data_IF_367406745570
#
_entry.id   IF_367406745570
#
_cell.length_a   1.000
_cell.length_b   1.000
_cell.length_c   1.000
_cell.angle_alpha   90.00
_cell.angle_beta   90.00
_cell.angle_gamma   90.00
#
_symmetry.space_group_name_H-M   'P 1'
#
loop_
_entity.id
_entity.type
_entity.pdbx_description
1 polymer ?
#
# COMPACT_ATOMS: atom_id res chain seq x y z
N UNK A 1 -34.63 76.61 5.70
CA UNK A 1 -33.73 74.89 5.47
C UNK A 1 -35.32 74.52 5.51
N UNK A 2 -35.43 73.65 4.15
CA UNK A 2 -36.79 73.24 3.96
C UNK A 2 -36.03 71.73 2.90
N UNK A 3 -36.62 70.99 4.14
CA UNK A 3 -36.52 68.96 3.56
C UNK A 3 -36.87 68.91 2.10
N UNK A 4 -36.47 68.83 1.29
CA UNK A 4 -37.23 67.84 0.16
C UNK A 4 -37.01 66.30 0.20
N UNK A 5 -38.47 65.85 0.39
CA UNK A 5 -38.42 64.44 0.25
C UNK A 5 -37.96 63.91 -1.37
N UNK A 6 -36.91 62.83 -1.23
CA UNK A 6 -36.39 62.32 -2.19
C UNK A 6 -36.71 60.89 -2.41
N UNK A 7 -37.41 60.86 -3.76
CA UNK A 7 -37.76 59.30 -4.17
C UNK A 7 -39.36 58.79 -4.43
N UNK A 8 -40.14 59.39 -4.59
CA UNK A 8 -40.92 58.88 -5.06
C UNK A 8 -40.73 57.83 -6.21
N UNK A 9 -41.01 56.64 -6.86
CA UNK A 9 -41.09 55.79 -7.50
C UNK A 9 -42.39 56.26 -8.58
N UNK A 10 -41.72 55.99 -10.24
CA UNK A 10 -42.53 56.47 -10.87
C UNK A 10 -43.78 55.16 -11.10
N UNK A 11 -45.15 55.77 -11.32
CA UNK A 11 -46.13 54.82 -11.40
C UNK A 11 -45.62 53.87 -12.68
N UNK A 12 -46.12 52.81 -12.24
CA UNK A 12 -45.72 51.71 -13.44
C UNK A 12 -46.73 52.14 -14.72
N UNK A 13 -46.07 51.85 -15.94
CA UNK A 13 -47.11 52.20 -17.41
C UNK A 13 -48.83 51.32 -16.99
N UNK A 14 -49.51 51.85 -17.57
CA UNK A 14 -50.70 51.45 -17.38
C UNK A 14 -50.86 50.27 -18.58
N UNK A 15 -50.92 48.65 -18.38
CA UNK A 15 -51.42 48.03 -19.15
C UNK A 15 -52.85 48.14 -19.83
N UNK A 16 -52.32 48.67 -21.42
CA UNK A 16 -53.65 48.94 -22.17
C UNK A 16 -54.21 47.33 -22.65
N UNK A 17 -55.21 46.80 -22.55
CA UNK A 17 -55.75 46.03 -22.68
C UNK A 17 -56.11 45.73 -24.11
N UNK A 18 -56.14 46.37 -25.11
CA UNK A 18 -56.26 46.19 -26.64
C UNK A 18 -54.39 46.31 -27.20
N UNK A 19 -53.66 46.30 -26.76
CA UNK A 19 -52.50 45.89 -27.69
C UNK A 19 -52.26 44.49 -27.49
N UNK A 20 -52.38 43.77 -28.61
CA UNK A 20 -52.18 42.49 -28.81
C UNK A 20 -50.94 42.12 -28.62
N UNK A 21 -50.60 40.98 -28.00
CA UNK A 21 -48.68 40.51 -27.86
C UNK A 21 -48.17 40.45 -29.11
N UNK A 22 -46.75 40.52 -29.19
CA UNK A 22 -46.40 40.97 -30.07
C UNK A 22 -46.01 39.42 -31.02
N UNK A 23 -46.75 39.39 -32.27
CA UNK A 23 -46.64 38.16 -33.08
C UNK A 23 -45.02 37.28 -32.88
N UNK A 24 -45.28 36.09 -31.95
CA UNK A 24 -44.12 35.33 -31.88
C UNK A 24 -43.30 35.07 -33.18
N UNK A 25 -42.86 35.50 -33.72
CA UNK A 25 -41.88 35.28 -34.90
C UNK A 25 -41.42 33.74 -34.55
N UNK A 26 -42.02 33.17 -34.58
CA UNK A 26 -41.27 31.65 -35.17
C UNK A 26 -40.52 31.49 -35.97
N UNK A 27 -38.96 31.68 -36.07
CA UNK A 27 -38.34 31.47 -36.79
C UNK A 27 -38.09 29.52 -36.96
N UNK A 28 -38.16 29.16 -38.22
CA UNK A 28 -38.18 27.49 -38.63
C UNK A 28 -36.92 27.27 -38.18
N UNK A 29 -37.40 26.12 -37.45
CA UNK A 29 -36.28 25.16 -36.70
C UNK A 29 -35.11 25.16 -37.06
N UNK A 30 -35.11 24.65 -38.31
CA UNK A 30 -34.34 24.17 -39.32
C UNK A 30 -32.50 25.56 -39.55
N UNK A 31 -32.70 27.11 -39.07
CA UNK A 31 -32.11 28.18 -38.93
C UNK A 31 -31.35 28.29 -37.79
N UNK A 32 -31.82 27.81 -36.79
CA UNK A 32 -31.60 27.53 -35.14
C UNK A 32 -30.49 26.94 -35.32
N UNK A 33 -30.78 25.55 -35.58
CA UNK A 33 -29.85 24.70 -35.36
C UNK A 33 -28.29 24.58 -36.80
N UNK A 34 -28.28 25.88 -37.14
CA UNK A 34 -27.52 25.59 -38.08
C UNK A 34 -26.79 26.91 -38.07
N UNK A 35 -26.82 27.93 -36.89
CA UNK A 35 -26.15 28.58 -35.98
C UNK A 35 -25.90 28.60 -34.82
N UNK A 36 -26.48 27.28 -34.08
CA UNK A 36 -25.64 26.88 -32.90
C UNK A 36 -24.28 26.36 -33.37
N UNK A 37 -23.66 27.22 -33.28
CA UNK A 37 -21.69 27.28 -32.62
C UNK A 37 -21.60 26.21 -31.83
N UNK A 38 -20.48 24.73 -32.05
CA UNK A 38 -20.62 23.97 -31.25
C UNK A 38 -19.59 24.32 -30.16
N UNK A 39 -20.42 24.69 -28.67
CA UNK A 39 -20.47 25.04 -27.67
C UNK A 39 -19.13 24.40 -27.25
N UNK A 40 -18.54 25.18 -27.12
CA UNK A 40 -17.05 24.14 -26.56
C UNK A 40 -17.19 23.47 -25.48
N UNK A 41 -17.33 22.30 -25.23
CA UNK A 41 -17.73 21.82 -24.22
C UNK A 41 -17.51 22.17 -22.69
N UNK A 42 -18.31 23.01 -22.02
CA UNK A 42 -18.18 23.96 -21.49
C UNK A 42 -17.76 22.85 -19.93
N UNK A 43 -16.25 23.14 -19.42
CA UNK A 43 -15.90 22.14 -18.48
C UNK A 43 -16.40 21.91 -17.07
N UNK A 44 -18.01 22.43 -17.12
CA UNK A 44 -19.02 22.83 -16.14
C UNK A 44 -19.87 21.57 -16.11
N UNK A 45 -19.93 20.47 -16.36
CA UNK A 45 -20.90 19.43 -16.50
C UNK A 45 -20.16 18.35 -16.18
N UNK A 46 -18.80 18.23 -15.81
CA UNK A 46 -17.84 17.12 -15.14
C UNK A 46 -18.30 17.15 -13.41
N UNK A 47 -19.05 17.95 -13.51
CA UNK A 47 -20.41 17.64 -12.14
C UNK A 47 -20.66 16.09 -12.54
N UNK A 48 -19.87 14.42 -13.32
CA UNK A 48 -20.42 13.78 -12.71
C UNK A 48 -20.48 12.94 -10.90
N UNK A 49 -22.13 13.12 -11.28
CA UNK A 49 -22.75 11.94 -10.74
C UNK A 49 -21.40 11.14 -10.03
N UNK A 50 -20.50 11.52 -9.38
CA UNK A 50 -20.15 10.87 -8.08
C UNK A 50 -20.73 11.21 -7.16
N UNK A 51 -22.22 10.87 -6.51
CA UNK A 51 -22.88 10.90 -5.28
C UNK A 51 -21.96 10.60 -4.30
N UNK A 52 -22.83 11.81 -3.34
CA UNK A 52 -22.23 11.70 -2.34
C UNK A 52 -21.12 10.92 -1.29
N UNK A 53 -19.75 10.77 -1.56
CA UNK A 53 -19.02 10.43 -0.96
C UNK A 53 -17.83 11.12 0.27
N UNK A 54 -18.07 12.22 -0.06
CA UNK A 54 -17.85 13.02 0.72
C UNK A 54 -19.12 13.99 1.46
N UNK A 55 -19.60 13.18 2.50
CA UNK A 55 -20.59 13.15 3.36
C UNK A 55 -19.63 14.45 4.61
N UNK A 56 -20.38 15.02 4.31
CA UNK A 56 -19.66 16.60 4.90
C UNK A 56 -19.00 16.63 6.52
N UNK A 57 -19.62 15.75 6.82
CA UNK A 57 -19.84 15.77 8.55
C UNK A 57 -18.73 14.37 9.15
N UNK A 58 -18.18 13.74 7.86
CA UNK A 58 -17.17 13.04 8.10
C UNK A 58 -15.43 13.71 7.95
N UNK A 59 -15.49 13.97 9.47
CA UNK A 59 -14.08 14.66 9.75
C UNK A 59 -12.68 14.44 8.97
N UNK A 60 -11.63 14.59 8.55
CA UNK A 60 -10.80 14.14 7.58
C UNK A 60 -9.62 14.15 8.37
N UNK A 61 -9.40 12.64 8.38
CA UNK A 61 -8.23 12.18 9.29
C UNK A 61 -6.84 13.26 9.32
N UNK A 62 -6.19 13.88 10.42
CA UNK A 62 -5.16 15.03 10.39
C UNK A 62 -3.91 14.06 9.92
N UNK A 63 -2.79 14.32 8.79
CA UNK A 63 -2.05 13.65 8.71
C UNK A 63 -0.96 13.03 9.15
N UNK A 64 -0.87 13.96 11.01
CA UNK A 64 0.10 13.53 12.19
C UNK A 64 -0.78 12.19 12.61
N UNK A 65 -2.04 11.91 12.33
CA UNK A 65 -2.60 10.82 13.21
C UNK A 65 -2.26 9.58 12.05
N UNK A 66 -2.47 9.65 10.87
CA UNK A 66 -2.46 8.41 9.65
C UNK A 66 -0.75 7.98 9.69
N UNK A 67 0.34 9.24 10.25
CA UNK A 67 1.41 8.58 10.17
C UNK A 67 1.82 7.86 11.52
N UNK A 68 1.19 8.15 12.85
CA UNK A 68 1.11 8.02 14.01
C UNK A 68 0.80 6.57 14.02
N UNK A 69 -0.27 6.19 13.71
CA UNK A 69 -1.23 4.89 13.41
C UNK A 69 -0.36 3.86 12.72
N UNK A 70 -0.03 4.11 11.42
CA UNK A 70 1.39 3.07 10.62
C UNK A 70 2.10 3.02 10.87
N UNK A 71 3.17 4.22 11.78
CA UNK A 71 4.45 3.36 12.43
C UNK A 71 4.18 2.65 13.70
N UNK A 72 3.20 2.86 14.73
CA UNK A 72 3.08 2.31 15.33
C UNK A 72 2.44 0.80 14.93
N UNK A 73 1.46 0.26 14.50
CA UNK A 73 1.37 -0.66 13.77
C UNK A 73 1.66 -1.48 13.22
N UNK A 74 3.46 -1.40 11.82
CA UNK A 74 4.21 -1.84 11.46
C UNK A 74 5.27 -1.69 12.16
N UNK A 75 5.82 -0.57 13.50
CA UNK A 75 6.89 -1.09 14.26
C UNK A 75 6.60 -1.90 15.20
N UNK A 76 5.26 -2.55 15.89
CA UNK A 76 4.76 -3.15 16.21
C UNK A 76 4.93 -4.70 15.66
N UNK A 77 4.12 -5.24 14.48
CA UNK A 77 4.29 -6.24 13.57
C UNK A 77 6.59 -6.71 13.39
N UNK A 78 6.92 -5.12 13.09
CA UNK A 78 8.08 -5.98 13.02
C UNK A 78 8.58 -6.53 13.94
N UNK A 79 8.75 -6.40 15.14
CA UNK A 79 9.05 -6.79 16.53
C UNK A 79 8.26 -8.08 17.03
N UNK A 80 6.99 -8.12 16.13
CA UNK A 80 6.64 -9.64 16.44
C UNK A 80 7.06 -10.39 15.47
N UNK A 81 7.02 -9.68 14.22
CA UNK A 81 7.71 -10.91 13.48
C UNK A 81 8.99 -11.59 13.36
N UNK A 82 9.78 -10.31 14.63
CA UNK A 82 10.86 -11.12 15.08
C UNK A 82 11.06 -12.10 15.69
N UNK A 83 10.37 -11.95 16.78
CA UNK A 83 10.17 -12.67 17.63
C UNK A 83 9.64 -14.13 17.45
N UNK A 84 8.37 -13.91 16.29
CA UNK A 84 7.96 -15.39 15.75
C UNK A 84 8.80 -16.38 14.66
N UNK A 85 9.32 -15.22 14.08
CA UNK A 85 10.60 -15.55 13.43
C UNK A 85 11.54 -16.61 13.71
N UNK A 86 12.22 -16.07 14.90
CA UNK A 86 13.07 -16.39 15.90
C UNK A 86 12.38 -17.91 16.32
N UNK A 87 11.31 -17.92 16.72
CA UNK A 87 10.64 -19.36 17.24
C UNK A 87 10.77 -20.39 15.79
N UNK A 88 10.32 -20.20 14.85
CA UNK A 88 9.90 -20.71 13.15
C UNK A 88 11.20 -20.76 12.82
N UNK A 89 12.39 -21.01 12.77
CA UNK A 89 13.93 -20.71 12.31
C UNK A 89 13.88 -22.36 11.44
N UNK A 90 14.05 -22.82 12.48
CA UNK A 90 13.99 -24.34 12.23
C UNK A 90 12.91 -25.24 11.92
N UNK A 91 11.55 -25.04 11.69
CA UNK A 91 10.49 -25.39 11.52
C UNK A 91 10.27 -26.62 10.81
N UNK A 92 11.09 -26.52 9.30
CA UNK A 92 11.55 -27.26 8.29
C UNK A 92 12.95 -27.51 8.63
N UNK A 93 13.02 -29.00 9.16
CA UNK A 93 14.39 -29.89 8.97
C UNK A 93 14.52 -29.98 7.50
N UNK A 94 16.16 -30.03 7.33
CA UNK A 94 16.37 -30.85 5.73
C UNK A 94 16.46 -32.26 5.80
N UNK A 95 15.91 -33.03 5.31
CA UNK A 95 15.72 -34.44 4.95
C UNK A 95 17.03 -35.13 4.85
N UNK A 96 17.26 -36.20 5.71
CA UNK A 96 18.58 -36.87 5.69
C UNK A 96 18.15 -37.86 4.47
N UNK A 97 19.10 -38.28 3.77
CA UNK A 97 19.25 -39.12 2.71
C UNK A 97 20.39 -40.00 3.19
N UNK A 98 20.07 -41.46 3.37
CA UNK A 98 21.33 -42.66 3.85
C UNK A 98 22.51 -42.43 2.99
N UNK A 99 23.09 -43.09 3.80
CA UNK A 99 24.65 -43.18 2.85
C UNK A 99 24.74 -44.00 2.10
N UNK A 100 23.94 -44.99 2.62
CA UNK A 100 23.59 -46.71 1.87
C UNK A 100 22.73 -46.36 0.18
N UNK A 101 22.45 -45.28 -0.25
CA UNK A 101 21.70 -45.35 -1.71
C UNK A 101 23.00 -44.59 -2.13
N UNK A 102 23.76 -44.26 -1.85
CA UNK A 102 24.81 -43.86 -2.77
C UNK A 102 26.27 -45.05 -2.94
N UNK A 103 25.82 -45.47 -2.32
CA UNK A 103 26.82 -46.98 -2.55
C UNK A 103 28.35 -46.91 -1.61
N UNK A 104 27.98 -45.78 -0.72
CA UNK A 104 29.15 -45.56 0.66
C UNK A 104 28.20 -46.34 1.59
N UNK A 105 28.48 -47.99 1.46
CA UNK A 105 28.64 -48.59 2.90
C UNK A 105 29.27 -47.85 4.17
N UNK A 106 28.62 -47.42 5.28
CA UNK A 106 28.88 -47.06 6.68
C UNK A 106 28.93 -45.41 6.99
N UNK A 107 28.61 -44.42 5.84
CA UNK A 107 28.18 -43.43 6.19
C UNK A 107 27.12 -42.60 7.16
N UNK A 108 27.14 -41.70 7.97
CA UNK A 108 26.00 -41.30 8.74
C UNK A 108 25.01 -40.80 7.87
N UNK A 109 24.11 -40.85 8.04
CA UNK A 109 22.64 -40.19 7.20
C UNK A 109 23.35 -38.73 7.08
N UNK A 110 23.29 -37.92 5.80
CA UNK A 110 23.67 -36.42 5.77
C UNK A 110 22.67 -35.59 4.92
N UNK A 111 22.39 -34.76 5.05
CA UNK A 111 21.35 -33.85 4.98
C UNK A 111 22.40 -33.32 2.92
N UNK A 112 21.92 -33.38 1.99
CA UNK A 112 22.47 -32.89 0.75
C UNK A 112 21.85 -31.79 0.37
N UNK A 113 22.76 -31.20 -0.40
CA UNK A 113 22.70 -29.50 -0.70
C UNK A 113 21.42 -29.26 -0.87
N UNK A 114 20.64 -30.22 -2.10
CA UNK A 114 19.22 -29.71 -2.30
C UNK A 114 18.21 -29.63 -1.44
N UNK A 115 18.38 -31.00 -0.33
CA UNK A 115 17.34 -30.54 0.80
C UNK A 115 17.43 -29.37 1.59
N UNK A 116 19.07 -29.54 2.09
CA UNK A 116 19.02 -28.22 2.36
C UNK A 116 18.18 -27.22 2.09
N UNK A 117 18.63 -26.32 0.86
CA UNK A 117 17.72 -25.55 0.18
C UNK A 117 16.35 -25.88 0.20
N UNK A 118 16.21 -26.98 -0.06
CA UNK A 118 14.30 -26.89 0.05
C UNK A 118 13.51 -26.67 1.40
N UNK A 119 14.64 -27.16 2.60
CA UNK A 119 14.20 -26.80 3.63
C UNK A 119 14.27 -25.03 4.20
N UNK A 120 15.19 -24.27 3.71
CA UNK A 120 15.54 -22.83 3.90
C UNK A 120 14.61 -22.12 2.78
N UNK A 121 14.30 -22.79 1.71
CA UNK A 121 12.87 -22.08 1.03
C UNK A 121 11.58 -21.96 1.64
N UNK A 122 11.52 -23.30 2.42
CA UNK A 122 9.96 -23.35 3.10
C UNK A 122 10.02 -22.58 4.75
N UNK A 123 11.29 -22.44 5.57
CA UNK A 123 11.66 -21.80 6.33
C UNK A 123 11.67 -20.71 6.38
N UNK A 124 12.08 -19.76 5.04
CA UNK A 124 11.83 -18.43 4.98
C UNK A 124 10.39 -17.73 4.30
N UNK A 125 9.63 -18.92 3.53
CA UNK A 125 7.98 -18.99 2.93
C UNK A 125 6.92 -18.96 4.51
N UNK A 126 7.39 -19.81 5.26
CA UNK A 126 6.99 -19.49 6.56
C UNK A 126 7.62 -18.08 7.45
N UNK A 127 8.59 -17.96 7.84
CA UNK A 127 9.25 -16.71 8.08
C UNK A 127 8.74 -15.46 7.73
N UNK A 128 8.58 -15.61 6.05
CA UNK A 128 7.86 -13.91 5.66
C UNK A 128 6.52 -14.13 5.21
N UNK A 129 5.68 -15.04 5.47
CA UNK A 129 4.37 -15.47 5.39
C UNK A 129 3.65 -14.68 6.88
N UNK A 130 4.70 -15.24 8.20
CA UNK A 130 4.32 -14.57 9.19
C UNK A 130 4.80 -13.12 9.47
N UNK A 131 5.89 -12.58 8.77
CA UNK A 131 6.00 -11.58 8.92
C UNK A 131 4.68 -10.55 8.01
N UNK A 132 4.74 -10.91 6.94
CA UNK A 132 4.05 -10.00 6.10
C UNK A 132 2.00 -10.47 6.73
N UNK A 133 1.60 -11.07 7.71
CA UNK A 133 0.49 -11.65 8.09
C UNK A 133 0.43 -10.43 9.54
N UNK A 134 1.37 -10.71 10.22
CA UNK A 134 1.62 -9.26 11.54
C UNK A 134 1.29 -8.14 10.77
N UNK A 135 2.39 -7.91 10.10
CA UNK A 135 2.17 -6.33 8.68
C UNK A 135 1.21 -6.16 8.50
N UNK A 136 -0.05 -7.10 7.90
CA UNK A 136 -1.14 -6.48 7.53
C UNK A 136 -2.54 -6.60 8.14
N UNK A 137 -1.89 -7.60 9.01
CA UNK A 137 -3.14 -7.19 10.28
C UNK A 137 -2.76 -6.35 11.06
N UNK A 138 -1.77 -5.57 11.72
CA UNK A 138 -1.30 -4.68 12.48
C UNK A 138 -1.72 -2.94 11.62
N UNK A 139 -1.01 -3.02 10.36
CA UNK A 139 -1.44 -1.88 9.73
C UNK A 139 -3.40 -2.21 9.39
N UNK A 140 -3.99 -3.25 9.14
CA UNK A 140 -5.56 -3.33 8.91
C UNK A 140 -6.12 -2.70 10.32
N UNK A 141 -5.42 -3.02 11.19
CA UNK A 141 -6.01 -2.38 12.67
C UNK A 141 -6.05 -1.13 12.50
N UNK A 142 -4.49 -0.49 12.72
CA UNK A 142 -3.86 0.44 12.54
C UNK A 142 -5.02 1.65 11.69
N UNK A 143 -5.26 0.93 10.29
CA UNK A 143 -6.13 1.84 9.48
C UNK A 143 -7.29 2.04 9.85
N UNK A 144 -7.88 1.17 10.81
CA UNK A 144 -8.99 1.16 11.54
C UNK A 144 -9.44 1.88 12.51
N UNK A 145 -8.33 2.06 13.15
CA UNK A 145 -8.66 3.18 14.86
C UNK A 145 -8.50 4.71 13.69
N UNK A 146 -8.14 4.75 12.41
CA UNK A 146 -8.21 6.28 12.11
C UNK A 146 -9.72 6.67 11.58
N UNK A 147 -10.80 5.60 11.89
CA UNK A 147 -12.29 5.58 12.02
C UNK A 147 -12.60 5.29 13.28
N UNK A 148 -13.71 5.45 13.45
CA UNK A 148 -14.33 5.45 14.73
C UNK A 148 -15.02 4.05 14.72
N UNK A 149 -14.41 2.93 14.73
CA UNK A 149 -15.21 1.56 14.06
C UNK A 149 -14.07 0.27 14.14
N UNK A 150 -14.17 -0.11 15.57
CA UNK A 150 -13.58 -1.17 16.16
C UNK A 150 -13.68 -2.58 15.07
N UNK A 151 -14.83 -2.66 14.42
CA UNK A 151 -14.91 -3.59 13.77
C UNK A 151 -14.63 -3.76 12.35
N UNK A 152 -14.51 -2.05 11.78
CA UNK A 152 -13.96 -2.22 10.54
C UNK A 152 -12.28 -2.41 10.41
N UNK A 153 -11.92 -1.94 11.85
CA UNK A 153 -10.36 -1.99 12.25
C UNK A 153 -9.72 -3.65 12.18
N UNK A 154 -10.76 -4.33 12.61
CA UNK A 154 -10.59 -6.23 12.85
C UNK A 154 -10.90 -6.65 11.79
N UNK A 155 -11.52 -6.70 10.76
CA UNK A 155 -11.81 -6.95 9.46
C UNK A 155 -11.35 -6.51 8.79
N UNK A 156 -10.64 -5.46 8.88
CA UNK A 156 -9.25 -5.27 7.83
C UNK A 156 -7.88 -5.89 8.52
N UNK A 157 -7.84 -5.56 9.44
CA UNK A 157 -6.55 -6.70 10.07
C UNK A 157 -6.49 -8.28 9.71
N UNK A 158 -7.92 -8.73 10.07
CA UNK A 158 -8.28 -9.97 9.35
C UNK A 158 -7.43 -10.16 7.84
N UNK A 159 -8.62 -9.73 7.19
CA UNK A 159 -7.77 -9.83 5.82
C UNK A 159 -7.07 -9.23 5.75
N UNK A 160 -6.34 -8.36 5.88
CA UNK A 160 -4.55 -8.02 6.04
C UNK A 160 -3.76 -8.98 6.09
N UNK A 161 -4.00 -10.15 7.28
CA UNK A 161 -3.38 -10.98 7.52
C UNK A 161 -3.06 -12.07 6.93
N UNK A 162 -4.61 -12.47 6.29
CA UNK A 162 -4.52 -13.29 5.33
C UNK A 162 -4.27 -13.23 3.99
N UNK A 163 -4.34 -11.87 3.21
CA UNK A 163 -3.42 -11.29 2.20
C UNK A 163 -1.92 -11.15 2.33
N UNK A 164 -1.28 -10.56 3.80
CA UNK A 164 0.48 -10.56 3.48
C UNK A 164 0.49 -12.06 3.90
N UNK A 165 -0.14 -13.12 4.88
CA UNK A 165 0.55 -14.29 4.64
C UNK A 165 0.88 -14.96 3.37
N UNK A 166 -0.33 -15.05 2.66
CA UNK A 166 -0.62 -15.22 1.24
C UNK A 166 0.71 -15.03 0.59
N UNK A 167 1.01 -13.36 0.45
CA UNK A 167 1.86 -12.87 -0.21
C UNK A 167 3.22 -13.26 -0.04
N UNK A 168 3.19 -12.95 1.23
CA UNK A 168 4.77 -12.86 1.74
C UNK A 168 5.11 -14.92 1.42
N UNK A 169 4.44 -15.65 1.88
CA UNK A 169 4.95 -16.99 1.27
C UNK A 169 5.01 -17.57 0.07
N UNK A 170 4.05 -17.10 -0.40
CA UNK A 170 4.07 -17.06 -2.39
C UNK A 170 4.80 -16.60 -3.19
N UNK A 171 5.33 -15.14 -2.45
CA UNK A 171 6.57 -14.70 -2.82
C UNK A 171 7.52 -15.31 -2.54
N UNK A 172 8.17 -15.71 -1.39
CA UNK A 172 8.70 -16.26 -0.98
C UNK A 172 9.01 -17.90 -1.89
N UNK A 173 7.93 -18.55 -2.17
CA UNK A 173 8.10 -19.94 -2.80
C UNK A 173 8.27 -19.66 -4.44
N UNK A 174 7.83 -18.76 -5.04
CA UNK A 174 8.17 -18.79 -6.51
C UNK A 174 9.61 -17.72 -6.73
N UNK A 175 10.01 -16.98 -5.44
CA UNK A 175 11.31 -15.98 -6.15
C UNK A 175 12.62 -16.74 -5.48
N UNK A 176 12.58 -17.32 -4.52
CA UNK A 176 13.55 -17.91 -3.71
C UNK A 176 14.09 -18.96 -4.23
N UNK A 177 13.78 -19.99 -5.32
CA UNK A 177 14.17 -21.32 -5.98
C UNK A 177 14.96 -20.64 -7.18
N UNK A 178 14.44 -19.52 -7.52
CA UNK A 178 14.88 -18.69 -8.66
C UNK A 178 16.10 -18.01 -8.55
N UNK A 179 16.22 -17.73 -7.32
CA UNK A 179 17.54 -16.81 -6.61
C UNK A 179 18.45 -17.97 -6.43
N UNK A 180 18.38 -19.16 -5.79
CA UNK A 180 19.00 -19.49 -5.69
C UNK A 180 19.68 -20.24 -6.10
N UNK A 181 19.10 -20.88 -7.89
CA UNK A 181 19.54 -21.13 -9.47
C UNK A 181 20.55 -20.18 -9.36
N UNK A 182 20.12 -18.61 -9.68
CA UNK A 182 20.87 -17.89 -10.35
C UNK A 182 22.26 -17.78 -9.52
N UNK A 183 22.26 -17.98 -8.30
CA UNK A 183 23.41 -17.75 -7.30
C UNK A 183 24.42 -19.24 -7.53
N UNK A 184 23.78 -20.26 -7.69
CA UNK A 184 24.93 -21.09 -8.37
C UNK A 184 25.65 -21.03 -9.92
N UNK A 185 25.25 -20.13 -10.12
CA UNK A 185 26.21 -19.69 -12.15
C UNK A 185 27.44 -19.47 -11.53
N UNK A 186 28.37 -20.16 -12.08
CA UNK A 186 29.57 -19.32 -12.51
C UNK A 186 29.35 -17.31 -12.84
N UNK A 187 30.43 -17.01 -11.79
CA UNK A 187 30.52 -15.52 -12.22
C UNK A 187 29.11 -14.58 -11.41
N UNK A 188 28.34 -15.61 -10.49
CA UNK A 188 26.85 -15.05 -10.01
C UNK A 188 27.28 -14.07 -8.87
N UNK A 189 28.35 -14.37 -8.40
CA UNK A 189 29.27 -13.26 -6.86
C UNK A 189 29.35 -12.04 -7.41
N UNK A 190 29.89 -11.77 -8.74
CA UNK A 190 30.16 -9.98 -8.54
C UNK A 190 28.44 -9.05 -8.56
N UNK A 191 27.68 -10.08 -8.98
CA UNK A 191 26.19 -9.43 -8.86
C UNK A 191 25.31 -9.70 -7.75
N UNK A 192 25.87 -10.39 -6.44
CA UNK A 192 25.09 -11.38 -5.64
C UNK A 192 23.95 -10.25 -4.51
N UNK A 193 24.81 -8.90 -4.34
CA UNK A 193 23.85 -8.06 -3.83
C UNK A 193 22.92 -7.25 -4.62
N UNK A 194 22.57 -7.17 -5.95
CA UNK A 194 21.99 -6.88 -7.16
C UNK A 194 20.68 -7.90 -6.76
N UNK A 195 20.97 -9.12 -6.61
CA UNK A 195 20.06 -10.67 -6.76
C UNK A 195 19.49 -10.53 -5.51
N UNK A 196 20.06 -10.33 -4.11
CA UNK A 196 19.45 -10.43 -2.92
C UNK A 196 18.49 -9.27 -2.73
N UNK A 197 19.09 -7.84 -3.34
CA UNK A 197 17.83 -6.63 -3.55
C UNK A 197 16.49 -7.01 -3.95
N UNK A 198 16.75 -7.90 -5.42
CA UNK A 198 15.77 -7.77 -6.57
C UNK A 198 14.86 -9.19 -5.71
N UNK A 199 15.20 -10.26 -4.68
CA UNK A 199 14.92 -11.22 -4.19
C UNK A 199 13.84 -10.96 -3.11
N UNK A 200 14.79 -10.03 -2.04
CA UNK A 200 14.14 -9.60 -0.89
C UNK A 200 13.05 -8.67 -1.04
N UNK A 201 13.41 -7.59 -1.80
CA UNK A 201 12.46 -6.67 -2.23
C UNK A 201 11.58 -7.23 -2.89
N UNK A 202 11.14 -7.63 -3.30
CA UNK A 202 9.92 -8.49 -4.20
C UNK A 202 8.89 -9.26 -2.87
N UNK A 203 9.85 -9.83 -2.46
CA UNK A 203 9.18 -10.61 -1.09
C UNK A 203 8.86 -9.64 -0.35
N UNK A 204 9.32 -8.66 0.28
CA UNK A 204 9.15 -7.62 1.20
C UNK A 204 7.90 -6.91 0.54
N UNK A 205 8.41 -6.18 -0.54
CA UNK A 205 7.17 -5.87 -1.79
C UNK A 205 5.92 -6.31 -1.73
N UNK A 206 5.44 -7.37 -1.79
CA UNK A 206 4.50 -8.22 -1.62
C UNK A 206 3.60 -8.12 -0.67
N UNK A 207 4.38 -8.36 0.85
CA UNK A 207 4.10 -8.28 1.51
C UNK A 207 3.58 -6.97 2.39
N UNK A 208 4.25 -5.82 1.95
CA UNK A 208 4.17 -4.30 2.09
C UNK A 208 3.00 -4.02 1.44
N UNK A 209 2.77 -4.18 0.42
CA UNK A 209 1.55 -3.95 -0.82
C UNK A 209 0.77 -4.52 0.05
N UNK A 210 0.38 -5.94 0.65
CA UNK A 210 -0.58 -6.26 1.55
C UNK A 210 -0.98 -5.78 2.84
N UNK A 211 0.08 -5.09 3.24
CA UNK A 211 0.35 -4.17 4.09
C UNK A 211 -0.81 -2.88 4.07
N UNK A 212 -0.28 -2.45 3.21
CA UNK A 212 -1.08 -0.99 2.86
C UNK A 212 -2.20 -1.23 1.86
N UNK A 213 -2.93 -2.54 1.21
CA UNK A 213 -4.04 -2.42 0.97
C UNK A 213 -4.71 -2.76 2.29
N UNK A 214 -4.33 -3.06 3.48
CA UNK A 214 -5.05 -4.02 4.73
C UNK A 214 -5.54 -2.16 5.27
N UNK A 215 -4.32 -1.37 5.62
CA UNK A 215 -4.70 -0.25 6.06
C UNK A 215 -5.15 1.03 5.22
N UNK A 216 -5.11 1.03 4.27
CA UNK A 216 -6.46 2.06 3.10
C UNK A 216 -7.68 1.29 3.41
N UNK A 217 -8.10 -0.08 3.76
CA UNK A 217 -9.86 -0.57 3.30
C UNK A 217 -9.96 -0.51 5.09
N UNK A 218 -8.74 -0.63 6.17
CA UNK A 218 -9.18 0.37 7.46
C UNK A 218 -9.63 1.25 7.70
N UNK A 219 -8.80 2.04 6.42
CA UNK A 219 -9.31 3.64 6.61
C UNK A 219 -10.69 4.12 6.19
N UNK A 220 -11.44 3.09 5.19
CA UNK A 220 -12.42 3.11 4.53
C UNK A 220 -12.37 3.84 3.28
N UNK A 221 -12.04 2.84 2.53
CA UNK A 221 -11.98 3.58 0.53
C UNK A 221 -10.83 2.60 -0.28
N UNK A 222 -11.63 2.26 -1.33
CA UNK A 222 -10.73 1.50 -2.41
C UNK A 222 -9.44 2.47 -3.32
N UNK A 223 -9.64 4.04 -3.52
CA UNK A 223 -8.91 4.73 -3.04
C UNK A 223 -7.60 4.67 -2.05
N UNK A 224 -8.04 4.57 -0.92
CA UNK A 224 -6.72 4.95 -0.18
C UNK A 224 -5.88 3.08 0.03
N UNK A 225 -6.59 2.01 -0.37
CA UNK A 225 -6.19 0.84 -0.74
C UNK A 225 -5.31 0.49 -1.76
N UNK A 226 -6.15 1.08 -3.07
CA UNK A 226 -4.75 1.25 -3.56
C UNK A 226 -3.98 2.12 -3.79
N UNK A 227 -3.72 3.23 -3.11
CA UNK A 227 -2.30 4.18 -2.56
C UNK A 227 -1.43 3.23 -2.02
N UNK A 228 -2.10 2.78 -0.35
CA UNK A 228 -1.72 1.84 0.29
C UNK A 228 -0.99 0.90 -0.47
N UNK A 229 -1.66 0.14 -1.29
CA UNK A 229 -0.63 -0.71 -2.35
C UNK A 229 0.75 -0.64 -2.46
N UNK A 230 0.80 0.90 -3.26
CA UNK A 230 1.62 1.20 -4.01
C UNK A 230 2.69 1.55 -3.09
N UNK A 231 2.34 2.65 -2.09
CA UNK A 231 3.09 3.10 -0.62
C UNK A 231 3.84 1.67 -0.32
N UNK A 232 2.71 0.43 0.36
CA UNK A 232 3.25 -0.42 0.73
C UNK A 232 4.47 -0.87 -0.03
N UNK A 233 4.15 -1.28 -1.39
CA UNK A 233 5.11 -1.91 -1.64
C UNK A 233 6.55 -1.64 -2.25
N UNK A 234 6.74 -0.02 -2.44
CA UNK A 234 7.47 0.94 -2.48
C UNK A 234 8.46 0.33 -1.36
N UNK A 235 7.67 0.68 -0.37
CA UNK A 235 8.26 0.92 1.33
C UNK A 235 8.73 -0.78 1.37
N UNK A 236 8.36 -1.79 1.01
CA UNK A 236 9.11 -2.92 1.10
C UNK A 236 10.12 -3.20 0.24
N UNK A 237 9.99 -2.23 -1.15
CA UNK A 237 11.25 -2.64 -1.76
C UNK A 237 12.35 -1.20 -1.11
N UNK A 238 12.22 -0.32 -0.79
CA UNK A 238 13.08 0.93 0.29
C UNK A 238 13.57 -0.01 1.23
N UNK A 239 12.78 -0.78 1.76
CA UNK A 239 13.40 -1.75 3.32
C UNK A 239 14.46 -2.91 2.45
N UNK A 240 14.44 -3.25 1.66
CA UNK A 240 15.14 -4.35 1.02
C UNK A 240 17.00 -3.83 0.54
N UNK A 241 16.61 -2.81 0.46
CA UNK A 241 18.02 -1.86 -0.20
C UNK A 241 18.62 -1.37 1.17
N UNK A 242 17.86 -0.50 1.91
CA UNK A 242 18.40 -0.29 3.13
C UNK A 242 18.84 -1.30 4.18
N UNK A 243 18.23 -2.58 4.09
CA UNK A 243 18.59 -3.62 4.86
C UNK A 243 20.04 -4.06 4.30
N UNK A 244 20.40 -4.43 3.16
CA UNK A 244 21.02 -4.50 2.16
C UNK A 244 22.98 -3.85 2.61
N UNK A 245 23.04 -2.52 2.60
CA UNK A 245 23.31 -1.73 3.17
C UNK A 245 24.17 -1.63 4.68
N UNK A 246 23.17 -1.24 5.24
CA UNK A 246 23.26 -1.40 6.94
C UNK A 246 23.90 -3.03 7.08
N UNK A 247 23.38 -4.34 6.44
CA UNK A 247 23.86 -5.75 6.58
C UNK A 247 25.54 -5.45 6.11
N UNK A 248 25.72 -5.29 5.23
CA UNK A 248 27.17 -5.24 4.88
C UNK A 248 28.71 -4.54 5.41
N UNK A 249 27.61 -2.71 6.33
CA UNK A 249 28.55 -1.99 6.63
C UNK A 249 28.41 -3.12 8.41
N UNK A 250 27.05 -3.07 8.99
CA UNK A 250 27.38 -3.51 10.39
C UNK A 250 27.25 -5.02 10.97
N UNK A 251 27.09 -6.04 9.92
CA UNK A 251 27.09 -7.60 10.00
C UNK A 251 27.73 -8.18 8.76
N UNK A 252 28.82 -8.12 8.45
CA UNK A 252 29.39 -9.07 7.50
C UNK A 252 30.09 -10.19 7.57
N UNK A 253 29.59 -10.78 8.19
CA UNK A 253 29.74 -12.36 8.73
C UNK A 253 28.28 -12.78 9.02
N UNK A 254 27.32 -12.32 8.52
CA UNK A 254 25.83 -12.57 9.13
C UNK A 254 25.57 -13.24 7.60
N UNK A 255 26.03 -13.33 6.36
CA UNK A 255 25.25 -13.72 5.73
C UNK A 255 24.13 -12.84 5.15
N UNK A 256 23.97 -11.77 5.21
CA UNK A 256 22.92 -10.92 4.53
C UNK A 256 22.07 -10.55 3.82
N UNK A 257 23.17 -11.84 2.26
CA UNK A 257 22.66 -11.92 1.39
C UNK A 257 21.58 -13.43 1.13
N UNK A 258 21.86 -13.95 1.95
CA UNK A 258 20.61 -15.14 2.24
C UNK A 258 19.65 -14.91 2.81
N UNK A 259 18.77 -15.70 2.31
CA UNK A 259 16.55 -15.43 2.13
C UNK A 259 16.81 -14.86 3.62
N UNK A 260 17.40 -15.81 4.76
CA UNK A 260 17.23 -15.64 5.88
C UNK A 260 18.75 -15.36 6.77
N UNK A 261 18.80 -14.46 7.59
CA UNK A 261 20.28 -14.11 7.61
C UNK A 261 20.97 -14.86 8.72
N UNK A 262 22.02 -15.16 8.82
CA UNK A 262 22.38 -16.06 10.36
C UNK A 262 22.62 -15.91 11.57
N UNK A 263 22.19 -14.55 12.01
CA UNK A 263 22.93 -13.86 13.12
C UNK A 263 21.22 -13.50 13.69
N UNK A 264 21.41 -13.73 15.01
CA UNK A 264 19.96 -12.70 15.64
C UNK A 264 19.92 -11.34 15.33
N UNK A 265 20.31 -10.25 15.34
CA UNK A 265 20.37 -8.87 15.44
C UNK A 265 20.39 -8.75 13.92
N UNK A 266 21.16 -9.50 13.23
CA UNK A 266 20.43 -8.83 11.32
C UNK A 266 19.11 -9.29 11.39
N UNK A 267 18.37 -10.47 11.55
CA UNK A 267 17.20 -10.67 11.66
C UNK A 267 16.43 -9.88 12.07
N UNK A 268 16.81 -8.81 13.51
CA UNK A 268 15.75 -7.96 14.10
C UNK A 268 16.09 -6.75 12.88
N UNK A 269 16.97 -6.24 12.80
CA UNK A 269 17.34 -5.30 11.65
C UNK A 269 17.08 -5.59 10.75
N UNK A 270 16.51 -6.65 9.94
CA UNK A 270 16.00 -6.75 8.76
C UNK A 270 14.24 -6.28 8.75
N UNK A 271 13.92 -7.11 9.97
CA UNK A 271 12.02 -6.83 10.53
C UNK A 271 11.88 -5.15 10.76
N UNK A 272 12.35 -5.03 11.43
CA UNK A 272 12.18 -3.49 11.91
C UNK A 272 12.40 -3.15 10.15
N UNK A 273 13.24 -2.65 9.91
CA UNK A 273 14.05 -2.10 8.47
C UNK A 273 12.82 -2.48 7.62
N UNK A 274 12.19 -3.69 7.11
CA UNK A 274 11.24 -3.86 6.46
C UNK A 274 9.70 -2.93 7.08
N UNK A 275 9.48 -3.17 7.97
CA UNK A 275 7.92 -2.79 8.82
C UNK A 275 7.94 -0.86 8.85
N UNK A 276 9.21 -0.26 9.07
CA UNK A 276 9.09 0.91 9.10
C UNK A 276 9.38 1.75 8.12
N UNK A 277 9.77 0.84 6.83
CA UNK A 277 9.84 1.45 5.49
C UNK A 277 8.43 1.60 4.86
N UNK A 278 7.85 0.22 4.76
CA UNK A 278 6.50 -0.23 4.34
C UNK A 278 5.54 0.56 5.35
N UNK A 279 5.64 1.16 7.08
CA UNK A 279 4.77 2.20 7.37
C UNK A 279 4.96 3.53 6.88
N UNK A 280 6.27 3.80 6.48
CA UNK A 280 6.46 5.22 6.05
C UNK A 280 5.66 5.49 4.74
N UNK A 281 6.17 4.66 3.87
CA UNK A 281 6.01 3.92 2.59
C UNK A 281 3.83 4.27 2.55
N UNK A 282 3.17 3.14 3.03
CA UNK A 282 1.93 3.57 3.46
C UNK A 282 1.59 5.16 3.75
N UNK A 283 1.84 5.78 4.90
CA UNK A 283 1.77 6.73 5.07
C UNK A 283 1.69 7.86 4.45
N UNK A 284 3.13 7.85 3.10
CA UNK A 284 3.26 8.85 2.46
C UNK A 284 2.08 8.84 1.31
N UNK A 285 1.12 7.41 1.26
CA UNK A 285 0.65 7.55 0.17
C UNK A 285 -0.77 7.92 0.71
N UNK A 286 -1.18 7.58 1.52
CA UNK A 286 -2.44 7.66 1.98
C UNK A 286 -2.79 8.93 2.57
N UNK A 287 -1.72 9.45 3.31
CA UNK A 287 -2.25 10.65 4.29
C UNK A 287 -2.28 12.16 3.21
N UNK A 288 -3.78 12.54 3.67
CA UNK A 288 -4.51 13.96 3.08
C UNK A 288 -3.27 14.84 2.36
N UNK A 289 -2.92 15.24 1.57
CA UNK A 289 -2.26 16.27 0.93
C UNK A 289 -3.21 17.74 1.09
N UNK A 290 -2.20 18.42 2.09
CA UNK A 290 -2.96 19.41 2.25
C UNK A 290 -2.91 21.03 1.02
N UNK A 291 -2.92 20.54 -0.05
CA UNK A 291 -2.91 21.25 -0.91
C UNK A 291 -4.11 20.76 -1.65
N UNK A 292 -5.03 20.15 -1.80
CA UNK A 292 -6.67 20.37 -2.06
C UNK A 292 -7.31 21.62 -1.44
N UNK A 293 -6.68 22.61 -1.74
CA UNK A 293 -7.15 23.43 -1.26
C UNK A 293 -8.29 24.37 -1.97
N UNK A 294 -9.29 24.61 -1.00
CA UNK A 294 -10.40 25.25 -1.18
C UNK A 294 -10.29 26.42 -2.62
N UNK A 295 -10.60 26.38 -3.37
CA UNK A 295 -11.26 26.73 -5.03
C UNK A 295 -12.45 27.70 -3.93
N UNK A 296 -12.05 28.19 -3.40
CA UNK A 296 -13.13 29.41 -3.29
C UNK A 296 -13.42 30.39 -4.38
N UNK A 297 -14.96 29.90 -4.82
CA UNK A 297 -15.11 30.97 -5.71
C UNK A 297 -15.44 32.27 -5.19
N UNK A 298 -14.89 33.20 -5.65
CA UNK A 298 -15.30 34.69 -5.89
C UNK A 298 -15.98 34.99 -6.25
N UNK A 299 -16.96 35.68 -4.91
CA UNK A 299 -18.56 35.71 -5.06
C UNK A 299 -18.84 36.68 -5.98
#
# INVERSE_FOLDING_TARGET
MADTPEGAIPPAPAFDPEDPPPAEVVAPAAEAAARAEPVPATAVDLHVKLGPLQDPDVKRPRAAQVWAWAMAGGGLAGLAAWLLGEYALDWFSPELISASAGGRMGGPDAPTPDTTRMAAVKNAALAFGLLGSLLGGLLGVAGGMIRPSLRAGLAAGLVGAALGMAAGASASLGVLPVYNRILNRPGAADAEVLWAITALGTVWGAAGAAGGVAFGLGMGGWRRAAAGLVGGALGGLLGAVAFEMVGAIAFPLAATTQPISESQESRLVARALVALFVSAGVAAFVAPTRFEGTHEHPA
#
